data_IF_229566114525
#
_entry.id   IF_229566114525
#
_cell.length_a   1.000
_cell.length_b   1.000
_cell.length_c   1.000
_cell.angle_alpha   90.00
_cell.angle_beta   90.00
_cell.angle_gamma   90.00
#
_symmetry.space_group_name_H-M   'P 1'
#
loop_
_entity.id
_entity.type
_entity.pdbx_description
1 polymer ?
#
# COMPACT_ATOMS: atom_id res chain seq x y z
N UNK A 1 -33.90 23.36 8.62
CA UNK A 1 -32.52 22.80 8.50
C UNK A 1 -32.75 22.66 7.11
N UNK A 2 -32.51 23.22 5.54
CA UNK A 2 -32.61 22.64 4.38
C UNK A 2 -31.22 21.38 4.42
N UNK A 3 -31.98 20.42 3.74
CA UNK A 3 -31.71 19.09 3.41
C UNK A 3 -30.13 19.20 2.32
N UNK A 4 -28.80 19.31 2.48
CA UNK A 4 -27.86 19.24 1.57
C UNK A 4 -28.41 18.67 0.54
N UNK A 5 -27.98 19.39 -1.05
CA UNK A 5 -28.15 19.09 -2.32
C UNK A 5 -27.57 17.23 -2.55
N UNK A 6 -28.36 16.46 -2.54
CA UNK A 6 -27.32 15.10 -2.72
C UNK A 6 -26.07 14.95 -4.11
N UNK A 7 -26.07 16.09 -4.69
CA UNK A 7 -25.08 16.78 -5.50
C UNK A 7 -23.49 16.88 -4.61
N UNK A 8 -23.98 17.48 -3.52
CA UNK A 8 -22.96 17.91 -3.03
C UNK A 8 -22.65 16.68 -2.14
N UNK A 9 -23.17 16.09 -1.64
CA UNK A 9 -23.12 14.65 -1.05
C UNK A 9 -21.78 13.41 -1.60
N UNK A 10 -22.05 13.53 -2.65
CA UNK A 10 -21.69 12.88 -3.86
C UNK A 10 -20.60 13.44 -4.35
N UNK A 11 -20.28 14.39 -4.44
CA UNK A 11 -19.20 15.20 -5.15
C UNK A 11 -18.00 14.89 -5.02
N UNK A 12 -17.38 14.77 -2.95
CA UNK A 12 -15.85 13.81 -3.28
C UNK A 12 -16.06 12.30 -3.80
N UNK A 13 -17.05 11.71 -3.84
CA UNK A 13 -16.71 10.34 -4.12
C UNK A 13 -16.48 10.24 -5.48
N UNK A 14 -17.10 11.13 -6.07
CA UNK A 14 -17.01 11.47 -7.61
C UNK A 14 -15.47 11.97 -8.33
N UNK A 15 -15.00 12.70 -7.21
CA UNK A 15 -13.84 13.14 -7.84
C UNK A 15 -12.35 11.98 -7.26
N UNK A 16 -13.07 11.39 -6.09
CA UNK A 16 -12.43 10.55 -5.81
C UNK A 16 -12.14 8.93 -6.79
N UNK A 17 -13.11 8.64 -7.50
CA UNK A 17 -13.25 7.79 -9.11
C UNK A 17 -12.47 8.39 -9.84
N UNK A 18 -13.05 9.42 -10.02
CA UNK A 18 -11.60 10.31 -11.23
C UNK A 18 -10.40 10.34 -11.07
N UNK A 19 -10.16 10.81 -10.00
CA UNK A 19 -8.54 10.75 -9.78
C UNK A 19 -8.04 9.44 -9.71
N UNK A 20 -8.74 8.17 -8.96
CA UNK A 20 -8.33 6.70 -9.06
C UNK A 20 -8.32 6.38 -10.23
N UNK A 21 -9.36 6.31 -11.05
CA UNK A 21 -9.24 6.36 -13.00
C UNK A 21 -7.80 6.89 -13.74
N UNK A 22 -7.63 7.94 -13.32
CA UNK A 22 -6.58 9.04 -14.09
C UNK A 22 -5.80 8.41 -13.73
N UNK A 23 -5.10 7.91 -12.62
CA UNK A 23 -4.10 7.42 -11.95
C UNK A 23 -3.73 5.68 -12.30
N UNK A 24 -4.53 4.94 -12.40
CA UNK A 24 -4.79 3.66 -12.85
C UNK A 24 -4.46 3.75 -14.19
N UNK A 25 -5.21 4.66 -15.16
CA UNK A 25 -4.68 5.01 -16.45
C UNK A 25 -3.35 5.42 -16.79
N UNK A 26 -2.90 6.13 -15.99
CA UNK A 26 -1.12 6.96 -15.69
C UNK A 26 -0.27 5.33 -15.65
N UNK A 27 -0.83 4.64 -14.59
CA UNK A 27 0.07 3.71 -14.50
C UNK A 27 -0.25 2.40 -15.49
N UNK A 28 -1.17 2.02 -16.65
CA UNK A 28 -0.99 1.53 -17.41
C UNK A 28 -0.26 1.57 -18.51
N UNK A 29 -0.69 3.31 -18.92
CA UNK A 29 0.24 3.61 -19.64
C UNK A 29 1.74 3.45 -19.53
N UNK A 30 2.71 3.58 -18.22
CA UNK A 30 3.56 3.32 -18.23
C UNK A 30 3.89 1.81 -18.32
N UNK A 31 3.56 1.34 -17.59
CA UNK A 31 3.66 -0.56 -17.43
C UNK A 31 3.73 -0.80 -18.97
N UNK A 32 2.83 -0.55 -19.92
CA UNK A 32 3.24 -0.70 -21.17
C UNK A 32 3.82 -0.46 -21.75
N UNK A 33 4.84 0.39 -21.64
CA UNK A 33 6.38 0.64 -22.15
C UNK A 33 7.30 -0.38 -21.75
N UNK A 34 6.70 -1.58 -20.82
CA UNK A 34 7.85 -2.82 -20.95
C UNK A 34 7.41 -4.13 -21.14
N UNK A 35 7.81 -4.75 -22.17
CA UNK A 35 7.19 -5.80 -22.68
C UNK A 35 7.72 -6.82 -21.00
N UNK A 36 6.40 -7.85 -21.54
CA UNK A 36 6.35 -9.25 -20.64
C UNK A 36 7.51 -10.23 -20.36
N UNK A 37 8.19 -10.61 -19.75
CA UNK A 37 9.01 -11.07 -19.51
C UNK A 37 9.46 -12.58 -20.41
N UNK A 38 7.84 -13.21 -20.19
CA UNK A 38 7.75 -14.30 -20.90
C UNK A 38 6.17 -14.14 -21.22
N UNK A 39 6.24 -13.79 -22.66
CA UNK A 39 4.36 -13.17 -23.56
C UNK A 39 3.77 -15.07 -23.46
N UNK A 40 5.23 -16.16 -23.94
CA UNK A 40 4.78 -17.06 -24.63
C UNK A 40 4.03 -17.97 -23.57
N UNK A 41 4.04 -17.72 -22.41
CA UNK A 41 3.73 -18.47 -21.25
C UNK A 41 2.40 -18.29 -21.25
N UNK A 42 1.77 -17.34 -21.49
CA UNK A 42 0.24 -16.88 -20.61
C UNK A 42 -0.38 -15.98 -22.14
N UNK A 43 -1.67 -15.88 -22.75
CA UNK A 43 -2.30 -15.01 -23.01
C UNK A 43 -2.84 -13.96 -21.79
N UNK A 44 -2.47 -13.81 -20.79
CA UNK A 44 -2.43 -13.13 -19.64
C UNK A 44 -1.47 -12.68 -18.96
N UNK A 45 -0.77 -11.11 -19.64
CA UNK A 45 0.71 -10.35 -19.29
C UNK A 45 0.20 -8.97 -18.81
N UNK A 46 1.17 -8.54 -18.06
CA UNK A 46 1.39 -7.60 -17.83
C UNK A 46 0.28 -6.60 -16.52
N UNK A 47 0.65 -5.73 -16.53
CA UNK A 47 0.30 -4.61 -15.03
C UNK A 47 -1.51 -4.63 -15.58
N UNK A 48 -2.20 -5.46 -15.32
CA UNK A 48 -3.35 -5.29 -15.15
C UNK A 48 -4.30 -6.60 -13.92
N UNK A 49 -5.69 -6.11 -14.01
CA UNK A 49 -6.47 -6.57 -13.15
C UNK A 49 -6.18 -6.43 -11.49
N UNK A 50 -5.86 -7.68 -10.99
CA UNK A 50 -5.64 -7.62 -9.05
C UNK A 50 -4.19 -7.25 -9.47
N UNK A 51 -3.32 -7.38 -10.70
CA UNK A 51 -1.68 -6.63 -10.14
C UNK A 51 -2.18 -5.22 -10.04
N UNK A 52 -3.02 -4.63 -10.98
CA UNK A 52 -3.00 -3.04 -11.17
C UNK A 52 -3.53 -3.02 -9.88
N UNK A 53 -4.67 -3.18 -8.88
CA UNK A 53 -5.64 -3.20 -7.86
C UNK A 53 -4.24 -3.07 -6.96
N UNK A 54 -3.57 -4.21 -6.92
CA UNK A 54 -2.13 -4.22 -6.03
C UNK A 54 -1.32 -3.00 -6.07
N UNK A 55 -0.89 -2.79 -7.40
CA UNK A 55 -0.13 -1.26 -7.37
C UNK A 55 -0.81 0.27 -6.86
N UNK A 56 -1.92 -0.08 -7.53
CA UNK A 56 -2.87 1.26 -7.14
C UNK A 56 -2.57 1.28 -5.41
N UNK A 57 -3.14 0.15 -4.87
CA UNK A 57 -3.24 0.01 -3.44
C UNK A 57 -1.56 0.61 -2.85
N UNK A 58 -0.60 0.10 -3.36
CA UNK A 58 0.55 0.93 -2.75
C UNK A 58 0.85 1.85 -3.02
N UNK A 59 0.56 2.59 -4.29
CA UNK A 59 1.15 3.82 -4.96
C UNK A 59 0.13 5.44 -4.08
N UNK A 60 -1.60 5.01 -4.34
CA UNK A 60 -1.95 5.73 -3.95
C UNK A 60 -3.34 5.55 -2.74
N UNK A 61 -3.87 4.31 -2.87
CA UNK A 61 -4.95 3.82 -2.24
C UNK A 61 -4.65 3.81 -0.69
N UNK A 62 -3.32 3.19 -0.89
CA UNK A 62 -2.69 2.94 0.79
C UNK A 62 -2.66 4.14 1.43
N UNK A 63 -1.00 4.79 1.08
CA UNK A 63 -0.90 6.46 1.56
C UNK A 63 -1.96 7.36 1.78
N UNK A 64 -3.42 7.42 1.13
CA UNK A 64 -4.52 8.56 0.90
C UNK A 64 -5.29 7.56 2.19
N UNK A 65 -5.49 6.62 2.19
CA UNK A 65 -6.27 5.59 3.73
C UNK A 65 -5.90 5.57 4.65
N UNK A 66 -4.00 5.70 4.66
CA UNK A 66 -3.57 5.62 5.65
C UNK A 66 -3.43 7.10 6.95
N UNK A 67 -3.40 7.84 6.11
CA UNK A 67 -3.24 9.19 6.17
C UNK A 67 -4.90 10.23 6.57
N UNK A 68 -5.86 9.50 6.32
CA UNK A 68 -6.75 9.95 6.78
C UNK A 68 -6.99 8.88 7.76
N UNK A 69 -6.56 7.77 8.03
CA UNK A 69 -7.00 7.08 9.55
C UNK A 69 -6.15 7.64 10.70
N UNK A 70 -4.73 8.19 10.22
CA UNK A 70 -4.08 8.85 11.12
C UNK A 70 -4.60 10.49 11.90
N UNK A 71 -4.92 10.57 10.73
CA UNK A 71 -5.81 12.09 11.10
C UNK A 71 -7.06 12.14 11.97
N UNK A 72 -7.74 11.16 11.36
CA UNK A 72 -8.77 10.88 12.29
C UNK A 72 -9.18 9.93 13.94
N UNK A 73 -8.07 9.30 13.85
CA UNK A 73 -7.28 9.05 15.18
C UNK A 73 -7.11 10.20 15.51
N UNK A 74 -5.57 10.85 15.29
CA UNK A 74 -5.62 12.36 16.15
C UNK A 74 -6.74 13.26 16.49
N UNK A 75 -7.74 13.23 15.68
CA UNK A 75 -8.64 14.14 16.12
C UNK A 75 -9.84 13.44 17.10
N UNK A 76 -10.27 12.41 16.49
CA UNK A 76 -10.87 11.61 17.97
C UNK A 76 -10.15 11.22 19.19
N UNK A 77 -9.11 11.83 19.10
CA UNK A 77 -8.52 11.73 20.79
C UNK A 77 -8.22 13.03 21.00
N UNK A 78 -7.94 14.02 20.14
CA UNK A 78 -7.80 15.70 20.88
C UNK A 78 -9.24 15.63 21.23
N UNK A 79 -10.36 15.45 20.22
CA UNK A 79 -11.96 16.36 20.76
C UNK A 79 -11.84 15.38 22.07
N UNK A 80 -11.87 13.76 22.40
CA UNK A 80 -12.35 13.70 23.68
C UNK A 80 -11.04 14.08 25.10
N UNK A 81 -9.99 14.74 24.39
CA UNK A 81 -8.84 15.38 25.51
C UNK A 81 -8.32 16.31 24.92
N UNK A 82 -9.20 17.77 25.03
CA UNK A 82 -8.60 18.82 24.51
C UNK A 82 -7.33 19.45 25.28
N UNK A 83 -6.65 18.93 26.56
CA UNK A 83 -5.77 19.01 27.11
C UNK A 83 -4.52 18.42 26.60
N UNK A 84 -4.58 17.69 25.68
CA UNK A 84 -3.44 17.06 25.26
C UNK A 84 -2.63 17.87 24.08
N UNK A 85 -3.82 18.87 23.19
CA UNK A 85 -2.86 19.96 22.52
C UNK A 85 -1.92 20.55 22.82
N UNK A 86 -1.65 21.07 24.62
CA UNK A 86 -0.66 21.63 25.40
C UNK A 86 0.43 20.64 25.67
N UNK A 87 0.22 19.22 25.08
CA UNK A 87 1.59 18.17 25.97
C UNK A 87 2.75 18.23 24.66
N UNK A 88 3.50 18.52 25.30
CA UNK A 88 4.75 18.33 24.42
C UNK A 88 5.05 17.15 24.02
N UNK A 89 4.71 16.03 24.93
CA UNK A 89 4.90 14.62 24.26
C UNK A 89 4.12 14.06 23.21
N UNK A 90 2.99 14.47 22.98
CA UNK A 90 1.85 14.24 22.49
C UNK A 90 1.86 15.03 20.80
N UNK A 91 2.88 16.62 20.79
CA UNK A 91 3.18 16.93 19.79
C UNK A 91 4.71 16.13 18.88
N UNK A 92 5.05 15.49 19.79
CA UNK A 92 6.55 14.78 19.48
C UNK A 92 5.93 13.57 18.72
N UNK A 93 4.84 12.79 19.49
CA UNK A 93 3.91 11.67 19.10
C UNK A 93 3.54 12.07 17.84
N UNK A 94 2.58 13.08 17.41
CA UNK A 94 2.29 13.10 15.95
C UNK A 94 3.29 13.46 15.16
N UNK A 95 3.99 14.20 15.45
CA UNK A 95 5.53 14.51 14.11
C UNK A 95 6.06 12.98 14.06
N UNK A 96 6.16 12.15 14.93
CA UNK A 96 7.35 11.28 14.63
C UNK A 96 6.02 10.21 13.75
N UNK A 97 4.85 9.94 14.29
CA UNK A 97 4.04 8.85 13.86
C UNK A 97 4.21 9.91 12.14
N UNK A 98 3.81 10.65 11.90
CA UNK A 98 3.91 11.12 10.35
C UNK A 98 5.01 10.67 9.56
N UNK A 99 6.27 11.13 10.07
CA UNK A 99 7.55 11.13 9.95
C UNK A 99 7.38 9.65 9.84
N UNK A 100 7.66 8.42 10.07
CA UNK A 100 7.42 6.91 9.79
C UNK A 100 6.52 6.43 9.11
N UNK A 101 5.09 7.88 9.10
CA UNK A 101 4.16 7.21 7.75
C UNK A 101 4.26 7.68 6.01
N UNK A 102 5.14 8.78 6.45
CA UNK A 102 5.89 9.09 5.08
C UNK A 102 7.03 8.31 4.54
N UNK A 103 7.75 7.95 5.37
CA UNK A 103 8.63 7.13 5.18
C UNK A 103 8.44 5.52 4.42
N UNK A 104 6.80 5.20 5.39
CA UNK A 104 6.44 3.81 4.35
C UNK A 104 5.51 4.02 3.42
N UNK A 105 5.05 5.27 3.35
CA UNK A 105 5.03 5.67 1.77
C UNK A 105 5.68 5.73 0.80
N UNK A 106 7.02 6.05 1.54
CA UNK A 106 7.72 6.10 0.13
C UNK A 106 8.35 4.39 -0.13
N UNK A 107 8.52 3.91 0.75
CA UNK A 107 8.74 2.47 0.64
C UNK A 107 7.57 1.84 -0.58
N UNK A 108 6.48 2.29 0.30
CA UNK A 108 5.07 1.25 -0.71
C UNK A 108 5.54 2.02 -2.26
N UNK A 109 5.69 2.99 -2.61
CA UNK A 109 5.62 3.70 -3.62
C UNK A 109 6.46 3.01 -4.53
N UNK A 110 7.89 3.04 -3.81
CA UNK A 110 9.18 2.35 -4.58
C UNK A 110 8.60 0.96 -4.82
N UNK A 111 7.94 -0.15 -4.19
CA UNK A 111 7.81 -1.30 -4.37
C UNK A 111 6.54 -0.98 -5.75
N UNK A 112 5.86 -0.12 -5.59
CA UNK A 112 4.85 -0.06 -6.92
C UNK A 112 5.17 0.37 -7.86
N UNK A 113 6.03 1.33 -8.35
CA UNK A 113 7.35 1.63 -8.93
C UNK A 113 8.04 0.37 -9.48
N UNK A 114 8.35 -0.19 -9.16
CA UNK A 114 9.30 -1.45 -9.35
C UNK A 114 8.19 -2.41 -10.19
N UNK A 115 7.42 -2.62 -9.39
CA UNK A 115 5.94 -3.38 -10.60
C UNK A 115 5.44 -3.04 -11.63
N UNK A 116 5.56 -1.58 -11.64
CA UNK A 116 5.11 -0.98 -13.15
C UNK A 116 6.44 -0.82 -13.93
N UNK A 117 7.69 -0.85 -13.40
CA UNK A 117 8.97 -0.87 -14.20
C UNK A 117 9.78 -1.39 -14.78
N UNK A 118 10.34 -2.37 -13.29
CA UNK A 118 10.73 -3.59 -13.87
C UNK A 118 10.01 -5.01 -13.87
N UNK A 119 10.80 -5.68 -14.97
CA UNK A 119 10.08 -7.31 -15.44
C UNK A 119 10.73 -8.22 -14.89
N UNK A 120 11.60 -8.22 -13.58
CA UNK A 120 11.95 -9.12 -13.23
C UNK A 120 11.38 -9.96 -12.17
N UNK A 121 11.86 -11.24 -11.52
CA UNK A 121 11.85 -11.73 -9.85
C UNK A 121 11.99 -10.71 -9.17
N UNK A 122 12.50 -10.32 -9.11
CA UNK A 122 13.53 -9.04 -8.13
C UNK A 122 12.59 -7.99 -7.93
N UNK A 123 11.54 -7.70 -8.52
CA UNK A 123 10.88 -6.66 -8.37
C UNK A 123 9.82 -6.93 -7.38
N UNK A 124 9.53 -8.37 -7.78
CA UNK A 124 8.12 -9.55 -7.25
C UNK A 124 8.91 -9.35 -5.49
N UNK A 125 10.02 -9.89 -5.66
CA UNK A 125 10.75 -10.24 -4.10
C UNK A 125 10.59 -9.00 -3.54
N UNK A 126 10.85 -8.04 -3.56
CA UNK A 126 10.81 -6.38 -3.34
C UNK A 126 9.66 -6.14 -2.79
N UNK A 127 8.64 -6.15 -3.76
CA UNK A 127 7.71 -5.65 -3.30
C UNK A 127 6.83 -6.70 -2.27
N UNK A 128 7.14 -8.18 -2.22
CA UNK A 128 6.51 -8.74 -1.21
C UNK A 128 7.66 -8.13 0.10
N UNK A 129 8.90 -8.14 0.40
CA UNK A 129 9.45 -7.65 1.89
C UNK A 129 8.73 -6.30 2.36
N UNK A 130 8.59 -5.59 1.08
CA UNK A 130 7.95 -4.31 1.68
C UNK A 130 6.45 -3.91 2.19
N UNK A 131 5.72 -5.23 1.65
CA UNK A 131 4.16 -5.48 2.37
C UNK A 131 4.24 -5.89 3.38
N UNK A 132 5.49 -6.75 3.88
CA UNK A 132 5.61 -6.85 5.24
C UNK A 132 5.94 -5.62 6.01
N UNK A 133 7.04 -4.88 5.77
CA UNK A 133 7.32 -3.78 6.10
C UNK A 133 5.96 -2.79 6.35
N UNK A 134 5.45 -2.70 5.68
CA UNK A 134 4.61 -1.36 5.29
C UNK A 134 3.26 -1.72 5.89
N UNK A 135 2.74 -3.29 6.35
CA UNK A 135 2.07 -3.47 6.81
C UNK A 135 2.13 -3.96 7.97
N UNK A 136 2.68 -5.07 9.11
CA UNK A 136 2.69 -5.57 10.28
C UNK A 136 3.55 -5.12 10.85
N UNK A 137 4.86 -5.03 10.41
CA UNK A 137 5.89 -4.15 10.68
C UNK A 137 5.54 -2.64 11.36
N UNK A 138 5.23 -1.86 10.14
CA UNK A 138 4.66 -0.63 10.58
C UNK A 138 3.70 -0.28 12.21
N UNK A 139 2.73 -0.97 11.82
CA UNK A 139 1.92 -1.41 12.70
C UNK A 139 2.49 -1.76 14.13
N UNK A 140 3.45 -2.49 14.30
CA UNK A 140 4.37 -2.47 15.13
C UNK A 140 5.03 -1.54 15.90
N UNK A 141 5.38 -0.47 14.62
CA UNK A 141 5.97 0.50 15.03
C UNK A 141 4.90 1.78 15.86
N UNK A 142 4.58 1.66 14.59
CA UNK A 142 3.46 2.77 15.80
C UNK A 142 2.49 2.70 16.91
N UNK A 143 1.71 1.52 16.57
CA UNK A 143 1.07 1.01 17.70
C UNK A 143 1.60 0.60 19.10
N UNK A 144 2.71 0.31 18.82
CA UNK A 144 3.81 -0.42 20.33
C UNK A 144 4.95 -0.09 20.41
N UNK A 145 5.90 0.47 19.48
CA UNK A 145 7.13 1.05 19.23
C UNK A 145 6.99 2.72 20.12
N UNK A 146 6.23 3.45 19.08
CA UNK A 146 6.45 4.65 19.35
C UNK A 146 5.38 5.14 20.63
N UNK A 147 4.22 4.62 21.17
CA UNK A 147 4.06 4.88 22.27
C UNK A 147 4.78 4.55 23.58
N UNK A 148 5.53 3.37 23.96
CA UNK A 148 6.20 3.08 24.91
C UNK A 148 7.88 4.06 24.87
N UNK A 149 8.52 4.70 23.58
CA UNK A 149 9.03 5.16 23.36
C UNK A 149 9.04 6.86 23.90
N UNK A 150 7.93 7.67 23.95
CA UNK A 150 7.49 8.65 24.03
C UNK A 150 6.91 8.85 25.49
N UNK A 151 6.26 7.69 25.47
CA UNK A 151 5.11 7.88 26.83
C UNK A 151 5.94 7.04 28.19
N UNK A 152 6.63 6.26 27.69
CA UNK A 152 7.34 5.18 28.23
C UNK A 152 6.25 3.98 28.85
N UNK A 153 4.75 4.36 28.62
CA UNK A 153 4.12 3.25 29.22
C UNK A 153 3.44 2.51 27.72
N UNK A 154 2.87 1.45 27.05
CA UNK A 154 1.77 0.84 26.19
C UNK A 154 0.88 0.18 27.25
N UNK A 155 -0.26 0.53 26.57
CA UNK A 155 -1.76 -0.03 27.29
C UNK A 155 -2.69 -0.13 25.71
N UNK A 156 -2.39 -1.77 25.54
CA UNK A 156 -3.25 -2.43 24.21
C UNK A 156 -4.24 -2.18 24.03
N UNK A 157 -4.77 -1.68 22.93
CA UNK A 157 -5.96 -1.24 22.55
C UNK A 157 -6.55 -2.50 21.96
N UNK A 158 -8.28 -3.10 21.73
CA UNK A 158 -8.82 -3.99 20.83
C UNK A 158 -8.58 -3.61 19.13
N UNK A 159 -8.56 -2.09 19.38
CA UNK A 159 -8.19 -1.65 18.23
C UNK A 159 -6.81 -1.78 17.47
N UNK A 160 -5.42 -1.43 18.31
CA UNK A 160 -4.61 -2.06 18.26
C UNK A 160 -4.57 -3.91 17.45
N UNK A 161 -5.16 -4.72 17.90
CA UNK A 161 -5.22 -5.98 17.97
C UNK A 161 -5.42 -6.32 16.47
N UNK A 162 -7.32 -5.85 16.60
CA UNK A 162 -7.73 -5.88 15.11
C UNK A 162 -6.72 -5.48 13.75
N UNK A 163 -6.16 -4.03 14.23
CA UNK A 163 -5.40 -3.45 12.93
C UNK A 163 -4.28 -4.42 12.71
N UNK A 164 -3.85 -4.72 13.27
CA UNK A 164 -2.24 -5.74 13.53
C UNK A 164 -3.05 -7.12 12.35
N UNK A 165 -4.35 -7.68 13.21
CA UNK A 165 -4.48 -9.05 12.35
C UNK A 165 -4.83 -8.76 11.19
N UNK A 166 -5.59 -7.39 11.00
CA UNK A 166 -5.90 -7.14 9.48
C UNK A 166 -4.53 -6.70 8.10
N UNK A 167 -3.57 -6.21 9.25
CA UNK A 167 -2.49 -6.09 8.04
C UNK A 167 -1.58 -7.51 7.96
N UNK A 168 -1.89 -8.49 8.48
CA UNK A 168 -1.21 -9.62 8.56
C UNK A 168 -1.78 -10.18 7.17
N UNK A 169 -3.39 -10.44 7.73
CA UNK A 169 -3.83 -11.09 6.70
C UNK A 169 -3.78 -10.35 5.36
N UNK A 170 -3.71 -8.88 4.80
CA UNK A 170 -3.56 -8.25 3.77
C UNK A 170 -2.05 -8.54 3.60
N UNK A 171 -1.30 -8.70 4.13
CA UNK A 171 -0.07 -8.91 3.11
C UNK A 171 0.43 -10.70 3.30
N UNK A 172 -0.14 -11.67 4.33
CA UNK A 172 -0.52 -12.64 3.11
C UNK A 172 -1.17 -13.01 1.90
N UNK A 173 -2.05 -12.64 1.93
CA UNK A 173 -2.98 -12.31 1.12
C UNK A 173 -2.57 -12.01 -0.57
N UNK A 174 -1.83 -10.91 -0.14
CA UNK A 174 -0.83 -10.44 -1.41
C UNK A 174 0.25 -11.08 -1.88
N UNK A 175 1.03 -11.81 -0.51
CA UNK A 175 2.16 -12.28 -0.96
C UNK A 175 2.02 -13.65 -1.19
N UNK A 176 0.62 -14.14 -1.22
CA UNK A 176 0.35 -15.62 -1.36
C UNK A 176 0.00 -14.74 -3.14
N UNK A 177 -0.79 -13.89 -3.21
CA UNK A 177 -1.05 -13.43 -5.00
C UNK A 177 0.04 -13.24 -5.75
N UNK A 178 1.23 -12.59 -5.28
CA UNK A 178 2.74 -12.58 -5.94
C UNK A 178 3.12 -13.36 -5.75
N UNK A 179 2.84 -14.91 -5.33
CA UNK A 179 4.33 -15.77 -5.45
C UNK A 179 2.97 -17.19 -6.61
N UNK A 180 2.15 -17.35 -6.56
CA UNK A 180 1.30 -18.03 -7.21
C UNK A 180 0.54 -17.83 -8.47
N UNK A 181 0.13 -16.03 -8.30
CA UNK A 181 -0.76 -15.88 -9.70
C UNK A 181 0.05 -16.15 -11.17
N UNK A 182 -0.66 -16.60 -12.24
CA UNK A 182 -0.50 -16.99 -13.45
C UNK A 182 -0.05 -15.38 -13.95
N UNK A 183 -0.76 -14.51 -14.10
CA UNK A 183 -0.13 -13.08 -14.02
C UNK A 183 0.83 -12.96 -13.87
N UNK A 184 1.16 -12.88 -12.79
CA UNK A 184 2.65 -12.31 -11.95
C UNK A 184 3.60 -13.18 -12.89
N UNK A 185 3.38 -14.51 -12.84
CA UNK A 185 4.72 -15.42 -13.47
C UNK A 185 4.72 -15.02 -14.86
N UNK A 186 3.77 -14.34 -15.80
CA UNK A 186 3.76 -14.34 -17.14
C UNK A 186 4.42 -13.33 -17.22
N UNK A 187 4.47 -12.39 -16.13
CA UNK A 187 4.76 -10.77 -16.34
C UNK A 187 6.17 -10.40 -15.92
N UNK A 188 6.73 -11.25 -15.17
CA UNK A 188 8.17 -11.06 -14.33
C UNK A 188 8.44 -12.25 -13.73
N UNK A 189 7.84 -13.32 -15.07
CA UNK A 189 9.16 -14.23 -14.87
C UNK A 189 10.36 -14.74 -15.69
N UNK A 190 11.36 -15.98 -15.63
CA UNK A 190 11.75 -16.06 -16.44
C UNK A 190 12.14 -16.51 -18.12
N UNK A 191 12.13 -15.67 -18.70
CA UNK A 191 12.27 -16.40 -19.66
C UNK A 191 13.83 -17.76 -19.58
N UNK A 192 13.12 -18.66 -19.12
CA UNK A 192 13.90 -19.91 -19.82
C UNK A 192 14.59 -19.59 -21.49
N UNK A 193 15.71 -19.14 -21.83
CA UNK A 193 16.34 -19.13 -23.17
C UNK A 193 16.22 -20.53 -24.18
N UNK A 194 14.39 -20.37 -24.59
CA UNK A 194 14.26 -21.79 -25.83
C UNK A 194 15.70 -22.15 -26.08
N UNK A 195 16.06 -23.52 -25.18
CA UNK A 195 17.33 -24.38 -25.78
C UNK A 195 16.66 -24.87 -26.49
N UNK A 196 16.57 -24.31 -27.24
CA UNK A 196 16.57 -24.29 -29.25
C UNK A 196 17.77 -24.56 -29.88
N UNK A 197 18.73 -25.38 -29.28
CA UNK A 197 19.61 -25.81 -30.28
C UNK A 197 19.43 -27.23 -30.09
N UNK A 198 18.25 -27.65 -30.92
CA UNK A 198 17.89 -29.28 -31.45
C UNK A 198 19.04 -28.95 -32.71
N UNK A 199 19.64 -30.15 -32.99
CA UNK A 199 20.49 -30.06 -33.83
C UNK A 199 22.21 -29.40 -34.82
N UNK A 200 23.15 -29.67 -33.88
CA UNK A 200 24.28 -30.28 -34.87
C UNK A 200 24.88 -31.60 -33.99
#
# INVERSE_FOLDING_TARGET
MDKPSMLITFLPLVIFIVISCAIARSIKKTAKKYPPAAPEQSYVFGVGGWLLLLVMGLMFLGPLIGAGRINADFMSVEDKYPNLQSVAQWGTYKSATWWTFLLACCLSFYAGLGLVKERSISAVKRAKIILWIIGPLASIILGLFLPILIFGKFEPSSQFVESMIATIIAAATWTAYLSKSKRVKATYGLTTPSTYYSEL
#
